data_IF_709832859206
#
_entry.id   IF_709832859206
#
_cell.length_a   1.000
_cell.length_b   1.000
_cell.length_c   1.000
_cell.angle_alpha   90.00
_cell.angle_beta   90.00
_cell.angle_gamma   90.00
#
_symmetry.space_group_name_H-M   'P 1'
#
loop_
_entity.id
_entity.type
_entity.pdbx_description
1 polymer ?
#
# COMPACT_ATOMS: atom_id res chain seq x y z
N UNK A 1 0.32 8.83 29.02
CA UNK A 1 0.53 9.52 28.13
C UNK A 1 1.28 9.30 26.87
N UNK A 2 0.73 8.72 26.02
CA UNK A 2 1.65 8.52 24.86
C UNK A 2 1.05 9.38 23.81
N UNK A 3 2.25 10.40 23.49
CA UNK A 3 1.84 11.18 21.89
C UNK A 3 2.33 10.53 21.06
N UNK A 4 1.57 10.52 20.40
CA UNK A 4 2.04 10.09 18.82
C UNK A 4 1.66 10.76 17.87
N UNK A 5 3.47 11.33 17.33
CA UNK A 5 3.25 12.35 16.33
C UNK A 5 3.11 11.69 14.82
N UNK A 6 2.27 11.33 14.06
CA UNK A 6 2.52 11.21 12.82
C UNK A 6 2.59 12.67 11.50
N UNK A 7 3.42 12.61 10.57
CA UNK A 7 4.18 13.11 9.96
C UNK A 7 3.60 12.45 8.46
N UNK A 8 2.33 13.16 7.35
CA UNK A 8 1.96 12.90 6.26
C UNK A 8 2.42 13.66 5.69
N UNK A 9 2.76 12.74 4.71
CA UNK A 9 3.22 13.37 3.22
C UNK A 9 2.68 12.92 2.33
N UNK A 10 2.20 14.44 2.01
CA UNK A 10 0.77 14.18 0.84
C UNK A 10 1.68 13.91 -0.63
N UNK A 11 1.93 14.93 -1.05
CA UNK A 11 2.96 15.04 -2.52
C UNK A 11 3.96 16.01 -2.78
N UNK A 12 4.62 15.43 -3.90
CA UNK A 12 5.52 16.65 -4.06
C UNK A 12 5.38 16.83 -5.61
N UNK A 13 4.89 17.88 -6.47
CA UNK A 13 4.89 17.60 -7.75
C UNK A 13 5.56 18.97 -8.42
N UNK A 14 6.37 18.65 -9.88
CA UNK A 14 7.16 20.17 -10.23
C UNK A 14 6.98 19.50 -11.56
N UNK A 15 6.68 20.96 -12.20
CA UNK A 15 6.25 21.17 -13.62
C UNK A 15 7.60 22.23 -14.15
N UNK A 16 8.44 21.99 -15.25
CA UNK A 16 8.88 22.56 -15.55
C UNK A 16 8.91 22.71 -17.74
N UNK A 17 8.51 24.39 -17.84
CA UNK A 17 8.81 24.02 -19.68
C UNK A 17 10.20 24.06 -19.71
N UNK A 18 10.59 23.62 -20.47
CA UNK A 18 11.94 22.98 -21.20
C UNK A 18 12.02 23.81 -22.35
N UNK A 19 10.90 23.78 -23.26
CA UNK A 19 11.04 24.78 -24.53
C UNK A 19 9.39 25.13 -24.64
N UNK A 20 9.18 26.00 -25.94
CA UNK A 20 8.43 26.69 -26.23
C UNK A 20 7.31 25.19 -26.80
N UNK A 21 5.84 24.93 -25.99
CA UNK A 21 5.64 23.77 -26.45
C UNK A 21 5.70 23.06 -25.22
N UNK A 22 6.77 22.62 -25.00
CA UNK A 22 7.41 21.23 -24.01
C UNK A 22 6.94 21.64 -22.89
N UNK A 23 6.46 20.56 -21.97
CA UNK A 23 6.76 20.85 -20.41
C UNK A 23 7.21 19.59 -19.82
N UNK A 24 8.11 19.54 -18.90
CA UNK A 24 8.29 18.32 -17.97
C UNK A 24 7.32 18.60 -16.58
N UNK A 25 6.74 17.21 -16.62
CA UNK A 25 6.54 16.94 -15.20
C UNK A 25 6.92 15.57 -14.31
N UNK A 26 7.43 16.03 -12.87
CA UNK A 26 7.57 15.35 -11.94
C UNK A 26 6.76 15.63 -10.79
N UNK A 27 6.53 14.05 -10.06
CA UNK A 27 5.54 13.87 -9.31
C UNK A 27 6.13 12.67 -8.38
N UNK A 28 5.89 12.74 -7.04
CA UNK A 28 6.07 11.87 -5.84
C UNK A 28 4.98 11.76 -4.74
N UNK A 29 4.05 10.79 -5.34
CA UNK A 29 2.79 10.89 -4.73
C UNK A 29 2.73 9.57 -3.79
N UNK A 30 2.28 9.57 -2.64
CA UNK A 30 1.40 8.15 -1.86
C UNK A 30 0.28 7.96 -2.58
N UNK A 31 0.77 6.37 -3.13
CA UNK A 31 -0.59 6.01 -4.33
C UNK A 31 -1.25 4.94 -3.29
N UNK A 32 -0.84 4.52 -2.16
CA UNK A 32 -1.85 4.02 -1.21
C UNK A 32 -1.10 3.44 0.16
N UNK A 33 -1.90 3.98 1.65
CA UNK A 33 -1.34 3.59 2.83
C UNK A 33 -2.46 2.64 3.43
N UNK A 34 -1.65 1.65 4.53
CA UNK A 34 -2.27 1.09 5.58
C UNK A 34 -1.74 1.22 6.89
N UNK A 35 -2.77 1.71 7.57
CA UNK A 35 -1.97 2.11 9.10
C UNK A 35 -3.33 1.83 10.07
N UNK A 36 -3.89 -0.01 10.64
CA UNK A 36 -4.67 -0.15 11.63
C UNK A 36 -4.12 -0.93 12.51
N UNK A 37 -4.70 -1.21 13.94
CA UNK A 37 -4.61 -2.00 15.19
C UNK A 37 -5.97 -2.52 15.15
N UNK A 38 -6.62 -3.51 15.26
CA UNK A 38 -7.62 -4.10 15.88
C UNK A 38 -7.17 -5.50 16.91
N UNK A 39 -7.83 -5.16 18.14
CA UNK A 39 -7.80 -6.09 18.80
C UNK A 39 -9.45 -7.00 19.35
N UNK A 40 -9.24 -8.05 19.43
CA UNK A 40 -10.49 -8.81 19.59
C UNK A 40 -10.33 -9.37 20.81
N UNK A 41 -10.69 -9.87 22.25
CA UNK A 41 -11.06 -10.76 23.14
C UNK A 41 -12.27 -11.98 22.99
N UNK A 42 -12.34 -12.73 23.12
CA UNK A 42 -12.79 -13.55 23.08
C UNK A 42 -13.55 -14.22 24.31
N UNK A 43 -14.45 -13.87 24.23
CA UNK A 43 -15.03 -14.02 25.87
C UNK A 43 -16.29 -15.20 25.95
N UNK A 44 -15.81 -15.93 25.02
CA UNK A 44 -16.80 -17.84 24.74
C UNK A 44 -16.34 -18.41 26.36
N UNK A 45 -17.96 -18.85 27.08
CA UNK A 45 -17.79 -19.86 27.94
C UNK A 45 -17.21 -21.23 27.86
N UNK A 46 -17.39 -21.72 26.58
CA UNK A 46 -16.79 -22.76 25.92
C UNK A 46 -15.16 -22.89 25.92
N UNK A 47 -14.99 -21.78 25.07
CA UNK A 47 -13.38 -21.33 25.09
C UNK A 47 -12.35 -21.21 26.40
N UNK A 48 -13.37 -20.66 27.22
CA UNK A 48 -12.76 -20.28 28.21
C UNK A 48 -12.65 -21.46 29.24
N UNK A 49 -13.21 -22.47 29.58
CA UNK A 49 -13.80 -23.27 29.95
C UNK A 49 -12.43 -24.55 29.61
N UNK A 50 -11.89 -24.50 28.42
CA UNK A 50 -11.09 -25.05 28.01
C UNK A 50 -9.32 -24.71 28.13
N UNK A 51 -9.51 -23.72 27.42
CA UNK A 51 -8.05 -22.66 27.13
C UNK A 51 -7.64 -21.97 27.84
N UNK A 52 -9.06 -21.07 27.97
CA UNK A 52 -8.50 -19.96 28.85
C UNK A 52 -8.75 -18.77 28.09
N UNK A 53 -8.53 -17.32 28.19
CA UNK A 53 -9.00 -16.02 27.49
C UNK A 53 -7.97 -16.08 26.46
N UNK A 54 -8.76 -15.85 25.21
CA UNK A 54 -7.91 -15.62 23.99
C UNK A 54 -8.07 -14.29 23.36
N UNK A 55 -6.96 -14.05 22.89
CA UNK A 55 -6.71 -12.80 22.34
C UNK A 55 -6.33 -12.83 20.70
N UNK A 56 -7.75 -11.91 19.71
CA UNK A 56 -6.72 -11.68 18.61
C UNK A 56 -6.34 -10.32 18.36
N UNK A 57 -5.02 -10.17 17.57
CA UNK A 57 -4.82 -8.70 17.25
C UNK A 57 -4.61 -8.66 15.59
N UNK A 58 -5.12 -7.69 15.03
CA UNK A 58 -4.79 -7.52 14.04
C UNK A 58 -4.24 -6.20 13.20
N UNK A 59 -3.11 -6.12 13.15
CA UNK A 59 -2.39 -4.92 12.57
C UNK A 59 -1.93 -4.84 11.33
N UNK A 60 -2.18 -3.67 10.55
CA UNK A 60 -1.95 -3.65 9.06
C UNK A 60 -0.83 -2.34 9.49
N UNK A 61 0.39 -2.05 8.37
CA UNK A 61 1.42 -1.61 8.21
C UNK A 61 1.89 -1.24 6.62
N UNK A 62 2.28 -0.04 6.31
CA UNK A 62 2.79 0.20 5.05
C UNK A 62 2.20 0.86 4.39
N UNK A 63 3.40 1.17 3.17
CA UNK A 63 2.66 2.39 2.20
C UNK A 63 3.12 1.63 0.17
N UNK A 64 2.60 2.33 -0.61
CA UNK A 64 3.27 2.16 -1.51
C UNK A 64 2.97 3.64 -2.31
N UNK A 65 4.32 3.81 -2.62
CA UNK A 65 4.37 5.11 -3.11
C UNK A 65 4.58 5.17 -5.13
N UNK A 66 4.17 6.08 -5.88
CA UNK A 66 4.16 6.66 -6.69
C UNK A 66 5.43 7.59 -6.99
N UNK A 67 6.37 7.30 -8.04
CA UNK A 67 7.13 8.52 -9.02
C UNK A 67 6.31 8.39 -10.23
N UNK A 68 6.45 9.79 -10.72
CA UNK A 68 5.87 9.96 -11.81
C UNK A 68 6.48 11.19 -13.05
N UNK A 69 7.24 10.30 -13.68
CA UNK A 69 7.76 11.65 -14.79
C UNK A 69 7.41 11.62 -16.46
N UNK A 70 6.67 12.58 -16.66
CA UNK A 70 5.94 13.02 -17.72
C UNK A 70 6.78 13.89 -18.59
N UNK A 71 6.02 13.77 -20.03
CA UNK A 71 6.69 15.32 -21.06
C UNK A 71 5.22 15.26 -21.55
N UNK A 72 4.98 16.35 -22.04
CA UNK A 72 3.73 17.03 -22.62
C UNK A 72 4.19 18.00 -23.76
N UNK A 73 3.40 17.93 -24.55
CA UNK A 73 3.49 18.48 -25.85
C UNK A 73 2.60 19.48 -26.48
N UNK A 74 2.63 20.68 -26.74
CA UNK A 74 1.24 21.33 -27.14
C UNK A 74 1.79 21.36 -29.01
N UNK A 75 0.81 20.16 -29.88
CA UNK A 75 1.44 19.98 -31.11
C UNK A 75 0.64 21.55 -31.90
N UNK A 76 -0.73 21.91 -31.28
CA UNK A 76 -1.13 22.98 -32.13
C UNK A 76 -1.46 23.60 -30.96
N UNK A 77 -2.04 25.45 -31.09
CA UNK A 77 -3.12 25.94 -30.28
C UNK A 77 -4.56 25.30 -29.05
N UNK A 78 -4.13 25.05 -27.63
CA UNK A 78 -5.57 24.08 -27.53
C UNK A 78 -4.93 22.99 -27.44
N UNK A 79 -4.41 22.08 -28.50
CA UNK A 79 -4.22 20.58 -28.55
C UNK A 79 -2.40 20.24 -27.77
N UNK A 80 -2.83 19.12 -27.47
CA UNK A 80 -1.26 18.59 -26.46
C UNK A 80 -1.74 17.18 -26.15
N UNK A 81 -0.31 16.60 -26.41
CA UNK A 81 -0.23 15.15 -25.85
C UNK A 81 0.50 15.30 -25.10
N UNK A 82 0.68 13.91 -24.14
CA UNK A 82 1.62 13.48 -23.27
C UNK A 82 1.86 12.14 -23.20
N UNK A 83 3.25 12.02 -22.53
CA UNK A 83 3.42 10.71 -22.25
C UNK A 83 4.40 10.74 -20.40
N UNK A 84 3.81 9.56 -19.67
CA UNK A 84 4.60 9.42 -18.52
C UNK A 84 5.26 8.20 -18.80
N UNK A 85 6.34 8.06 -17.43
CA UNK A 85 6.72 6.93 -16.70
C UNK A 85 6.25 6.70 -15.24
N UNK A 86 5.51 5.60 -15.06
CA UNK A 86 5.17 5.79 -13.63
C UNK A 86 5.72 4.33 -12.69
N UNK A 87 6.63 4.61 -11.60
CA UNK A 87 7.14 3.81 -11.08
C UNK A 87 6.29 3.45 -9.30
N UNK A 88 6.01 2.51 -9.00
CA UNK A 88 5.44 2.20 -8.28
C UNK A 88 6.37 1.32 -6.75
N UNK A 89 6.50 1.12 -6.00
CA UNK A 89 7.16 0.73 -4.70
C UNK A 89 6.53 1.00 -3.68
N UNK A 90 7.09 -0.35 -2.72
CA UNK A 90 6.47 0.02 -1.18
C UNK A 90 5.90 -1.72 -0.88
N UNK A 91 6.08 -1.87 0.45
CA UNK A 91 5.93 -2.99 1.21
C UNK A 91 4.45 -2.63 2.11
N UNK A 92 3.47 -3.64 1.81
CA UNK A 92 2.10 -3.33 2.91
C UNK A 92 2.52 -4.75 3.97
N UNK A 93 2.04 -4.64 5.01
CA UNK A 93 2.51 -5.86 6.08
C UNK A 93 1.14 -5.97 6.99
N UNK A 94 1.09 -7.20 6.99
CA UNK A 94 -0.57 -7.46 7.75
C UNK A 94 0.31 -8.87 8.85
N UNK A 95 -0.07 -8.12 10.05
CA UNK A 95 0.19 -9.26 10.92
C UNK A 95 -0.90 -9.53 11.92
N UNK A 96 -1.17 -10.87 12.06
CA UNK A 96 -2.06 -11.60 12.84
C UNK A 96 -1.65 -12.06 14.09
N UNK A 97 -2.16 -11.95 15.25
CA UNK A 97 -1.39 -12.51 16.38
C UNK A 97 -2.58 -13.22 17.04
N UNK A 98 -2.06 -14.17 17.76
CA UNK A 98 -3.13 -14.92 18.60
C UNK A 98 -1.96 -15.37 19.85
N UNK A 99 -2.46 -14.75 21.11
CA UNK A 99 -1.79 -14.76 22.43
C UNK A 99 -3.34 -15.45 23.13
N UNK A 100 -2.99 -16.35 24.17
CA UNK A 100 -3.53 -16.75 25.41
C UNK A 100 -2.99 -16.24 26.53
N UNK A 101 -4.07 -15.38 26.95
CA UNK A 101 -3.97 -14.31 28.02
C UNK A 101 -4.24 -14.80 29.19
N UNK A 102 -5.07 -15.71 29.52
CA UNK A 102 -4.81 -16.54 30.68
C UNK A 102 -5.45 -18.16 30.65
N UNK A 103 -4.07 -19.03 31.07
CA UNK A 103 -4.60 -20.37 30.86
C UNK A 103 -5.39 -20.73 32.31
N UNK A 104 -6.32 -21.62 31.87
CA UNK A 104 -7.03 -22.58 33.08
C UNK A 104 -6.21 -23.87 33.38
N UNK A 105 -5.77 -24.53 32.41
CA UNK A 105 -5.20 -25.86 32.61
C UNK A 105 -3.77 -25.91 33.56
N UNK A 106 -3.47 -25.09 33.78
CA UNK A 106 -1.85 -25.04 34.99
C UNK A 106 -0.84 -26.12 34.02
N UNK A 107 -0.08 -26.26 32.99
CA UNK A 107 0.69 -27.22 32.74
C UNK A 107 0.79 -27.40 30.97
N UNK A 108 -0.43 -26.84 30.35
CA UNK A 108 -0.29 -26.68 29.22
C UNK A 108 0.63 -25.53 28.20
N UNK A 109 1.12 -25.84 27.00
CA UNK A 109 1.91 -25.15 26.21
C UNK A 109 0.59 -24.12 25.68
N UNK A 110 1.70 -22.52 26.51
CA UNK A 110 0.87 -21.89 25.35
C UNK A 110 1.60 -21.53 24.35
N UNK A 111 0.86 -21.51 23.58
CA UNK A 111 1.38 -21.63 21.84
C UNK A 111 0.80 -19.78 21.65
N UNK A 112 1.87 -19.16 21.37
CA UNK A 112 1.09 -17.38 20.56
C UNK A 112 1.40 -18.02 19.20
N UNK A 113 0.35 -17.68 18.50
CA UNK A 113 0.57 -17.47 17.20
C UNK A 113 1.10 -16.21 16.32
N UNK A 114 1.96 -15.51 15.68
CA UNK A 114 2.02 -14.94 14.38
C UNK A 114 2.28 -15.43 13.24
N UNK A 115 1.12 -14.45 12.16
CA UNK A 115 1.31 -14.59 10.85
C UNK A 115 1.45 -13.30 10.46
N UNK A 116 2.64 -13.36 9.79
CA UNK A 116 2.60 -12.26 9.20
C UNK A 116 2.54 -12.44 7.14
N UNK A 117 2.22 -11.35 6.85
CA UNK A 117 2.21 -11.40 5.14
C UNK A 117 2.44 -9.91 4.51
N UNK A 118 3.42 -10.45 4.10
CA UNK A 118 4.34 -8.99 3.17
C UNK A 118 3.91 -8.95 1.94
N UNK A 119 3.43 -7.80 1.64
CA UNK A 119 3.05 -7.91 0.27
C UNK A 119 4.21 -6.97 -0.18
N UNK A 120 5.07 -6.92 -1.41
CA UNK A 120 5.92 -6.25 -1.77
C UNK A 120 5.54 -5.68 -3.28
N UNK A 121 5.07 -4.41 -3.41
CA UNK A 121 5.30 -4.02 -4.37
C UNK A 121 6.44 -3.43 -5.36
N UNK A 122 6.79 -3.88 -6.47
CA UNK A 122 7.63 -2.60 -7.22
C UNK A 122 7.18 -3.23 -9.10
N UNK A 123 6.55 -1.84 -9.50
CA UNK A 123 5.74 -2.26 -10.73
C UNK A 123 6.13 -0.54 -11.87
N UNK A 124 6.82 -0.74 -12.99
CA UNK A 124 6.76 -0.23 -14.01
C UNK A 124 5.39 -0.14 -15.23
N UNK A 125 4.86 1.89 -15.08
CA UNK A 125 3.69 1.45 -15.60
C UNK A 125 4.20 2.42 -16.99
N UNK A 126 3.48 2.72 -17.75
CA UNK A 126 3.47 4.02 -18.82
C UNK A 126 2.14 4.25 -18.95
N UNK A 127 2.11 5.75 -18.75
CA UNK A 127 0.82 7.02 -19.40
C UNK A 127 0.81 7.20 -20.77
N UNK A 128 0.15 7.06 -21.44
CA UNK A 128 -0.35 8.38 -22.45
C UNK A 128 -1.64 9.35 -22.34
N UNK A 129 -1.60 10.18 -22.58
CA UNK A 129 -2.77 11.86 -22.63
C UNK A 129 -2.29 12.29 -23.75
N UNK A 130 -3.96 12.57 -24.09
CA UNK A 130 -4.72 13.54 -24.72
C UNK A 130 -5.30 15.02 -24.28
N UNK A 131 -4.96 16.03 -24.45
CA UNK A 131 -5.70 17.02 -23.93
C UNK A 131 -5.93 18.34 -25.29
N UNK A 132 -7.30 18.63 -24.94
CA UNK A 132 -7.80 18.92 -26.01
C UNK A 132 -8.73 20.19 -25.38
N UNK A 133 -8.39 21.71 -25.58
CA UNK A 133 -9.32 22.72 -25.39
C UNK A 133 -10.05 23.73 -26.19
N UNK A 134 -10.81 22.84 -26.81
CA UNK A 134 -12.02 23.63 -28.39
C UNK A 134 -12.24 25.01 -27.47
N UNK A 135 -12.84 25.30 -26.21
CA UNK A 135 -12.89 27.00 -26.18
C UNK A 135 -12.12 27.49 -25.15
N UNK A 136 -11.39 28.51 -25.50
CA UNK A 136 -10.24 29.26 -24.81
C UNK A 136 -10.12 30.64 -24.91
N UNK A 137 -11.54 31.16 -24.27
CA UNK A 137 -11.60 32.78 -24.48
C UNK A 137 -11.32 33.26 -22.89
N UNK A 138 -11.58 34.54 -23.29
CA UNK A 138 -11.30 35.44 -21.44
C UNK A 138 -12.85 34.84 -20.97
N UNK A 139 -13.89 34.36 -21.08
CA UNK A 139 -14.99 34.13 -20.46
C UNK A 139 -15.07 32.47 -20.15
N UNK A 140 -14.21 31.83 -20.92
CA UNK A 140 -15.27 30.47 -21.11
C UNK A 140 -13.48 29.68 -21.06
N UNK A 141 -13.27 28.62 -20.62
CA UNK A 141 -12.18 27.53 -20.64
C UNK A 141 -13.33 26.35 -20.96
N UNK A 142 -12.85 25.44 -21.57
CA UNK A 142 -13.41 24.18 -21.74
C UNK A 142 -12.51 23.29 -22.38
N UNK A 143 -11.95 22.82 -21.66
CA UNK A 143 -11.01 21.34 -21.68
C UNK A 143 -11.23 20.07 -21.84
N UNK A 144 -10.96 19.42 -22.48
CA UNK A 144 -11.35 17.44 -22.66
C UNK A 144 -10.00 17.08 -22.32
N UNK A 145 -9.93 15.61 -21.95
CA UNK A 145 -8.68 15.53 -21.55
C UNK A 145 -8.65 13.98 -21.34
N UNK A 146 -7.93 12.82 -21.88
CA UNK A 146 -8.11 11.02 -21.01
C UNK A 146 -6.96 10.83 -21.13
N UNK A 147 -6.71 10.06 -20.43
CA UNK A 147 -5.52 9.23 -20.42
C UNK A 147 -5.65 7.85 -20.73
N UNK A 148 -4.21 6.71 -21.21
CA UNK A 148 -4.74 5.85 -21.03
C UNK A 148 -3.19 4.94 -20.30
N UNK A 149 -3.73 4.25 -19.50
CA UNK A 149 -2.47 3.38 -18.92
C UNK A 149 -2.43 2.17 -19.65
N UNK A 150 -0.92 2.38 -19.78
CA UNK A 150 0.27 1.09 -20.48
C UNK A 150 0.95 0.18 -19.27
N UNK A 151 0.44 -1.04 -19.05
CA UNK A 151 1.37 -1.90 -18.01
C UNK A 151 -0.19 -2.39 -17.49
N UNK A 152 0.87 -3.70 -16.84
CA UNK A 152 -0.06 -4.39 -16.00
C UNK A 152 -1.01 -4.30 -14.93
N UNK A 153 -1.39 -5.30 -13.87
CA UNK A 153 -2.04 -5.12 -12.72
C UNK A 153 -1.08 -4.59 -11.54
N UNK A 154 -0.40 -4.24 -10.64
CA UNK A 154 -0.13 -3.94 -9.60
C UNK A 154 -0.03 -5.51 -8.52
N UNK A 155 0.27 -6.34 -9.28
CA UNK A 155 0.54 -7.43 -8.64
C UNK A 155 2.09 -7.58 -7.58
N UNK A 156 1.60 -8.01 -6.36
CA UNK A 156 2.17 -7.95 -5.67
C UNK A 156 3.05 -9.15 -5.72
N UNK A 157 4.48 -8.90 -4.65
CA UNK A 157 5.09 -10.55 -4.24
C UNK A 157 4.74 -10.49 -2.93
N UNK A 158 4.00 -11.58 -3.01
CA UNK A 158 3.07 -11.69 -1.03
C UNK A 158 4.09 -13.01 -0.62
N UNK A 159 4.59 -12.66 0.32
CA UNK A 159 5.93 -13.07 1.37
C UNK A 159 5.15 -13.57 2.72
N UNK A 160 4.54 -14.69 2.94
CA UNK A 160 3.84 -15.48 4.14
C UNK A 160 4.55 -15.95 5.51
N UNK A 161 5.15 -15.64 6.23
CA UNK A 161 5.74 -16.00 7.48
C UNK A 161 4.31 -16.56 8.40
N UNK A 162 4.92 -17.60 9.12
CA UNK A 162 4.20 -17.79 10.44
C UNK A 162 5.08 -18.16 11.46
N UNK A 163 4.77 -18.07 12.61
CA UNK A 163 5.56 -18.14 13.54
C UNK A 163 4.84 -18.84 14.50
N UNK A 164 4.83 -19.82 15.30
CA UNK A 164 4.46 -20.35 16.65
C UNK A 164 5.84 -20.46 17.48
N UNK A 165 5.20 -19.65 18.49
CA UNK A 165 5.87 -19.92 19.88
C UNK A 165 5.47 -20.11 20.86
N UNK A 166 6.78 -21.55 21.40
CA UNK A 166 6.29 -21.92 22.56
C UNK A 166 7.18 -21.23 23.50
N UNK A 167 7.06 -20.96 24.86
CA UNK A 167 7.93 -20.37 26.04
C UNK A 167 9.31 -21.20 26.43
N UNK A 168 9.24 -22.18 25.89
CA UNK A 168 10.23 -23.26 26.32
C UNK A 168 11.40 -23.75 24.58
N UNK A 169 10.69 -23.30 24.18
CA UNK A 169 11.58 -24.14 22.78
C UNK A 169 10.93 -23.21 21.25
N UNK A 170 11.95 -22.53 20.65
CA UNK A 170 11.65 -22.30 18.97
C UNK A 170 11.19 -22.78 18.29
N UNK A 171 9.98 -22.35 17.50
CA UNK A 171 9.81 -21.85 16.33
C UNK A 171 9.71 -23.06 14.96
N UNK A 172 8.64 -23.06 14.91
CA UNK A 172 8.18 -23.55 13.58
C UNK A 172 8.12 -22.20 12.32
N UNK A 173 9.00 -21.99 11.99
CA UNK A 173 9.27 -21.24 10.65
C UNK A 173 8.71 -21.67 9.31
N UNK A 174 7.59 -21.18 8.66
CA UNK A 174 7.16 -21.82 7.54
C UNK A 174 7.25 -20.27 6.69
N UNK A 175 8.09 -20.20 5.40
CA UNK A 175 7.92 -18.90 4.55
C UNK A 175 7.87 -19.34 3.69
N UNK A 176 5.95 -19.26 3.01
CA UNK A 176 5.61 -19.39 1.54
C UNK A 176 5.47 -17.97 0.73
N UNK A 177 6.28 -18.23 -0.32
CA UNK A 177 6.28 -16.94 -1.39
C UNK A 177 5.50 -17.52 -2.53
N UNK A 178 4.45 -16.32 -2.43
CA UNK A 178 3.74 -16.85 -3.79
C UNK A 178 4.40 -15.32 -4.90
N UNK A 179 4.66 -15.76 -6.06
CA UNK A 179 4.65 -14.34 -7.07
C UNK A 179 3.20 -14.71 -7.98
N UNK A 180 2.61 -13.77 -7.67
CA UNK A 180 1.37 -13.51 -8.91
C UNK A 180 2.02 -13.06 -9.76
N UNK A 181 1.90 -13.96 -11.41
CA UNK A 181 2.14 -13.62 -12.35
C UNK A 181 0.72 -12.91 -13.19
#
# INVERSE_FOLDING_TARGET
NTSYYTVNFHDIAFQLPIAKHLGLGFSLTPYSSVGYRMKQEVDDDEIWGNIGRVQYQWDGDGDVTEVKLGLGWEIFRGFSIGIAAQYYWGDIQRIYKTAILENITGGGLIADATGTETYSVSRFKGQFGVQWSPISNRRRILTIGATYDIGGDLNPNVTTKVQTGDIFNTVAMDTVSYTHL
#
